data_IF_471999953781
#
_entry.id   IF_471999953781
#
_cell.length_a   1.000
_cell.length_b   1.000
_cell.length_c   1.000
_cell.angle_alpha   90.00
_cell.angle_beta   90.00
_cell.angle_gamma   90.00
#
_symmetry.space_group_name_H-M   'P 1'
#
loop_
_entity.id
_entity.type
_entity.pdbx_description
1 polymer ?
#
# COMPACT_ATOMS: atom_id res chain seq x y z
N UNK A 1 13.93 32.82 27.51
CA UNK A 1 12.35 31.32 27.41
C UNK A 1 13.49 30.44 27.21
N UNK A 2 13.42 29.43 27.81
CA UNK A 2 14.60 28.10 28.37
C UNK A 2 14.50 27.04 27.06
N UNK A 3 15.65 26.97 27.03
CA UNK A 3 15.86 25.44 25.89
C UNK A 3 15.75 24.23 26.96
N UNK A 4 14.86 23.55 27.03
CA UNK A 4 14.46 22.28 27.56
C UNK A 4 13.16 21.85 26.63
N UNK A 5 13.23 20.44 26.19
CA UNK A 5 13.53 18.80 26.15
C UNK A 5 14.00 18.74 24.75
N UNK A 6 15.00 17.76 24.66
CA UNK A 6 15.30 17.38 23.08
C UNK A 6 15.57 15.99 23.43
N UNK A 7 16.24 15.57 24.91
CA UNK A 7 17.09 14.77 24.80
C UNK A 7 16.20 13.05 24.87
N UNK A 8 15.37 13.13 25.55
CA UNK A 8 14.13 11.90 25.70
C UNK A 8 13.97 11.38 24.35
N UNK A 9 13.28 11.50 23.71
CA UNK A 9 12.86 11.17 22.06
C UNK A 9 14.19 10.91 20.94
N UNK A 10 15.09 11.02 21.09
CA UNK A 10 16.54 10.10 20.77
C UNK A 10 16.36 9.38 21.44
N UNK A 11 16.40 8.93 22.84
CA UNK A 11 16.43 8.13 23.83
C UNK A 11 15.51 7.11 23.05
N UNK A 12 14.33 7.83 22.91
CA UNK A 12 12.96 6.59 23.12
C UNK A 12 13.41 5.70 21.81
N UNK A 13 13.45 6.57 20.31
CA UNK A 13 13.91 5.74 19.04
C UNK A 13 15.12 4.61 19.26
N UNK A 14 16.27 5.33 19.66
CA UNK A 14 17.25 4.55 19.81
C UNK A 14 17.46 2.71 20.35
N UNK A 15 15.98 2.77 21.33
CA UNK A 15 15.89 1.62 21.97
C UNK A 15 14.57 -0.12 20.92
N UNK A 16 14.30 0.96 19.73
CA UNK A 16 13.66 0.13 18.95
C UNK A 16 14.40 -0.72 17.72
N UNK A 17 14.02 -1.83 17.42
CA UNK A 17 12.70 -2.24 17.79
C UNK A 17 12.77 -2.95 18.77
N UNK A 18 13.60 -3.17 19.63
CA UNK A 18 13.35 -3.90 21.47
C UNK A 18 12.16 -3.90 22.38
N UNK A 19 12.11 -2.46 22.04
CA UNK A 19 11.36 -1.57 23.29
C UNK A 19 9.79 -1.55 22.38
N UNK A 20 9.56 -2.03 21.47
CA UNK A 20 8.30 -1.59 20.45
C UNK A 20 6.81 -1.72 21.36
N UNK A 21 6.91 -2.52 22.31
CA UNK A 21 5.37 -3.24 23.00
C UNK A 21 5.57 -2.26 24.43
N UNK A 22 6.60 -1.58 24.77
CA UNK A 22 6.82 -0.35 25.81
C UNK A 22 6.71 0.85 25.03
N UNK A 23 6.92 1.12 23.54
CA UNK A 23 6.57 2.76 23.09
C UNK A 23 4.78 2.62 22.44
N UNK A 24 4.74 1.28 21.83
CA UNK A 24 3.59 1.27 20.83
C UNK A 24 2.40 0.30 21.82
N UNK A 25 2.80 -0.07 22.26
CA UNK A 25 1.87 -1.15 23.41
C UNK A 25 2.26 -2.76 22.93
N UNK A 26 1.39 -3.50 23.71
CA UNK A 26 1.54 -5.11 23.53
C UNK A 26 0.90 -6.00 22.37
N UNK A 27 0.71 -5.08 21.54
CA UNK A 27 0.38 -5.60 20.29
C UNK A 27 0.64 -5.49 18.89
N UNK A 28 1.81 -4.35 19.53
CA UNK A 28 3.18 -3.91 18.64
C UNK A 28 4.21 -4.58 18.10
N UNK A 29 4.33 -4.94 16.54
CA UNK A 29 5.68 -5.57 16.50
C UNK A 29 6.81 -4.77 15.44
N UNK A 30 8.14 -4.31 15.75
CA UNK A 30 9.20 -3.98 15.24
C UNK A 30 10.18 -4.78 14.67
N UNK A 31 10.54 -4.13 12.98
CA UNK A 31 11.80 -4.24 12.46
C UNK A 31 12.57 -3.55 12.19
N UNK A 32 13.69 -3.95 11.77
CA UNK A 32 14.43 -3.06 11.22
C UNK A 32 15.26 -3.68 9.84
N UNK A 33 15.19 -3.30 8.86
CA UNK A 33 15.93 -3.89 7.97
C UNK A 33 16.48 -2.77 6.90
N UNK A 34 17.45 -2.54 6.10
CA UNK A 34 18.24 -2.01 5.32
C UNK A 34 17.81 0.01 5.68
N UNK A 35 18.36 0.20 6.81
CA UNK A 35 18.10 1.59 7.58
C UNK A 35 16.78 1.98 7.70
N UNK A 36 16.04 0.95 7.53
CA UNK A 36 14.45 1.44 7.83
C UNK A 36 13.54 0.92 8.94
N UNK A 37 13.60 1.39 10.15
CA UNK A 37 12.54 0.88 10.67
C UNK A 37 11.10 0.71 10.53
N UNK A 38 10.64 -0.44 11.23
CA UNK A 38 9.14 -0.64 10.44
C UNK A 38 8.44 -0.81 12.13
N UNK A 39 6.95 -0.24 11.82
CA UNK A 39 6.44 -0.62 13.04
C UNK A 39 4.81 -1.11 12.72
N UNK A 40 4.37 -1.91 13.10
CA UNK A 40 3.45 -2.60 12.83
C UNK A 40 2.39 -2.49 14.29
N UNK A 41 1.12 -1.88 13.68
CA UNK A 41 0.57 -1.92 14.98
C UNK A 41 -1.28 -1.89 14.93
N UNK A 42 -2.03 -2.90 15.87
CA UNK A 42 -3.26 -2.76 15.56
C UNK A 42 -4.68 -1.36 15.28
N UNK A 43 -5.04 -1.58 14.31
CA UNK A 43 -6.08 -0.24 13.32
C UNK A 43 -6.52 0.83 14.48
N UNK A 44 -6.87 0.27 16.00
CA UNK A 44 -7.31 0.60 16.92
C UNK A 44 -6.46 1.58 17.97
N UNK A 45 -4.96 1.58 17.55
CA UNK A 45 -3.98 2.27 17.86
C UNK A 45 -3.21 3.10 17.20
N UNK A 46 -3.79 3.15 16.29
CA UNK A 46 -3.39 3.61 14.90
C UNK A 46 -2.94 5.40 14.68
N UNK A 47 -4.28 6.08 15.65
CA UNK A 47 -3.55 7.59 15.81
C UNK A 47 -3.07 7.81 17.49
N UNK A 48 -3.08 6.69 18.30
CA UNK A 48 -2.08 6.88 19.39
C UNK A 48 -0.50 6.30 19.09
N UNK A 49 -0.61 5.66 17.84
CA UNK A 49 0.90 5.57 17.83
C UNK A 49 1.25 6.60 16.82
N UNK A 50 0.69 7.69 15.93
CA UNK A 50 0.80 8.29 15.22
C UNK A 50 1.30 9.76 15.84
N UNK A 51 0.52 9.57 16.98
CA UNK A 51 0.59 11.16 18.10
C UNK A 51 1.89 10.60 19.22
N UNK A 52 2.74 9.24 19.65
CA UNK A 52 3.82 8.87 19.76
C UNK A 52 4.84 8.83 18.76
N UNK A 53 5.05 8.64 17.71
CA UNK A 53 6.09 8.67 16.60
C UNK A 53 6.25 10.55 16.30
N UNK A 54 5.32 11.08 16.90
CA UNK A 54 5.15 12.26 16.19
C UNK A 54 6.26 13.21 18.29
N UNK A 55 5.52 12.61 18.88
CA UNK A 55 5.74 13.68 20.40
C UNK A 55 6.67 12.96 21.16
N UNK A 56 7.10 11.34 20.91
CA UNK A 56 7.64 10.39 21.62
C UNK A 56 9.25 10.39 20.46
N UNK A 57 9.00 10.04 19.35
CA UNK A 57 10.34 9.80 18.77
C UNK A 57 10.80 11.17 18.29
N UNK A 58 10.35 11.86 18.25
CA UNK A 58 10.13 13.33 17.33
C UNK A 58 10.40 13.31 15.54
N UNK A 59 9.72 12.36 15.32
CA UNK A 59 8.56 12.21 13.56
C UNK A 59 8.34 13.19 13.34
N UNK A 60 8.38 14.81 13.71
CA UNK A 60 7.38 15.51 13.05
C UNK A 60 7.55 15.46 11.38
N UNK A 61 8.35 15.32 11.11
CA UNK A 61 8.21 15.41 8.98
C UNK A 61 7.08 14.24 8.85
N UNK A 62 6.26 14.52 8.15
CA UNK A 62 5.45 13.38 7.32
C UNK A 62 5.92 13.51 5.51
N UNK A 63 6.07 12.36 5.27
CA UNK A 63 6.58 12.17 3.95
C UNK A 63 5.50 11.51 2.99
N UNK A 64 5.03 10.51 3.34
CA UNK A 64 3.46 9.89 2.48
C UNK A 64 2.94 8.87 3.24
N UNK A 65 1.84 8.55 2.67
CA UNK A 65 0.76 7.96 3.26
C UNK A 65 0.13 7.05 2.03
N UNK A 66 -0.32 5.74 2.04
CA UNK A 66 -0.33 4.49 1.03
C UNK A 66 -0.87 3.58 1.47
N UNK A 67 -1.51 2.60 1.06
CA UNK A 67 -1.76 1.47 1.23
C UNK A 67 -1.15 0.26 0.20
N UNK A 68 -1.17 -1.10 0.29
CA UNK A 68 -0.94 -2.07 0.17
C UNK A 68 -2.27 -3.54 0.37
N UNK A 69 -2.84 -3.74 -1.07
CA UNK A 69 -3.76 -4.96 -1.24
C UNK A 69 -3.06 -5.86 -0.80
N UNK A 70 -3.10 -6.65 0.45
CA UNK A 70 -3.02 -7.52 0.83
C UNK A 70 -3.62 -9.16 0.91
N UNK A 71 -3.74 -9.94 -0.40
CA UNK A 71 -5.01 -10.91 -0.29
C UNK A 71 -4.91 -11.70 1.07
N UNK A 72 -6.11 -12.01 0.80
CA UNK A 72 -6.41 -12.64 2.12
C UNK A 72 -6.48 -12.31 3.61
N UNK A 73 -5.69 -10.97 3.69
CA UNK A 73 -5.15 -10.16 5.11
C UNK A 73 -6.31 -9.22 4.92
N UNK A 74 -5.74 -8.17 4.25
CA UNK A 74 -6.51 -6.83 4.17
C UNK A 74 -5.72 -5.62 3.79
N UNK A 75 -6.32 -4.24 3.39
CA UNK A 75 -5.18 -3.09 3.45
C UNK A 75 -4.32 -2.81 4.04
N UNK A 76 -2.74 -2.78 4.33
CA UNK A 76 -1.79 -2.46 5.18
C UNK A 76 -1.60 -0.98 4.33
N UNK A 77 -2.23 -0.32 5.75
CA UNK A 77 -1.65 1.29 5.56
C UNK A 77 -0.85 1.49 6.17
N UNK A 78 0.21 2.32 5.35
CA UNK A 78 1.72 2.59 5.57
C UNK A 78 1.73 4.30 5.76
N UNK A 79 2.18 4.79 6.95
CA UNK A 79 2.58 6.01 6.98
C UNK A 79 3.79 6.26 7.19
N UNK A 80 4.99 7.24 6.47
CA UNK A 80 6.33 7.04 6.35
C UNK A 80 7.08 8.64 7.18
N UNK A 81 7.14 8.61 7.99
CA UNK A 81 7.77 9.51 9.03
C UNK A 81 9.60 9.54 9.34
N UNK A 82 9.46 10.84 9.30
CA UNK A 82 10.88 11.17 9.23
C UNK A 82 11.33 12.06 11.09
N UNK A 83 11.79 12.05 12.05
CA UNK A 83 12.77 12.86 12.72
C UNK A 83 14.07 13.57 11.68
N UNK A 84 13.63 14.61 11.67
CA UNK A 84 15.12 15.15 11.02
C UNK A 84 16.05 16.01 11.98
N UNK A 85 17.60 16.15 11.76
CA UNK A 85 18.34 16.78 12.46
C UNK A 85 18.03 17.71 12.76
N UNK A 86 18.44 18.19 14.01
CA UNK A 86 18.57 20.06 14.42
C UNK A 86 19.79 20.21 13.51
N UNK A 87 19.28 21.60 12.88
CA UNK A 87 19.80 22.28 11.91
C UNK A 87 21.36 22.66 11.94
N UNK A 88 21.44 23.65 13.57
CA UNK A 88 22.17 24.18 13.76
C UNK A 88 23.59 23.52 14.38
N UNK A 89 23.66 22.23 13.95
CA UNK A 89 25.02 21.55 14.21
C UNK A 89 25.25 20.34 13.25
N UNK A 90 26.28 19.23 13.08
CA UNK A 90 26.37 17.95 12.90
C UNK A 90 25.30 16.78 13.98
N UNK A 91 24.29 17.25 13.40
CA UNK A 91 23.51 16.55 14.07
C UNK A 91 23.25 14.95 13.65
N UNK A 92 22.61 14.07 13.69
CA UNK A 92 22.41 12.58 13.80
C UNK A 92 21.25 12.60 12.33
N UNK A 93 21.91 11.63 11.35
CA UNK A 93 21.34 11.13 10.36
C UNK A 93 19.65 10.91 10.86
N UNK A 94 19.14 11.48 9.17
CA UNK A 94 17.70 11.15 9.39
C UNK A 94 17.30 10.14 9.88
N UNK A 95 16.05 10.09 11.14
CA UNK A 95 15.89 8.91 11.19
C UNK A 95 14.46 8.65 10.60
N UNK A 96 13.91 7.25 9.99
CA UNK A 96 13.20 7.22 9.04
C UNK A 96 11.93 5.59 9.75
N UNK A 97 10.37 6.02 10.22
CA UNK A 97 9.65 5.32 10.46
C UNK A 97 8.34 5.23 9.55
N UNK A 98 8.58 3.73 9.39
CA UNK A 98 7.44 3.11 8.66
C UNK A 98 6.20 2.68 9.65
N UNK A 99 5.37 3.40 9.78
CA UNK A 99 4.26 3.16 10.47
C UNK A 99 3.19 2.49 9.62
N UNK A 100 2.82 1.10 9.78
CA UNK A 100 1.61 0.15 9.61
C UNK A 100 0.55 -0.12 10.17
N UNK A 101 -0.50 -0.12 9.83
CA UNK A 101 -1.56 -0.91 10.09
C UNK A 101 -2.25 -1.92 8.68
N UNK A 102 -3.19 -2.69 9.27
CA UNK A 102 -3.68 -3.80 8.48
C UNK A 102 -5.82 -3.64 8.75
N UNK A 103 -6.18 -2.97 7.82
CA UNK A 103 -7.90 -3.33 7.68
C UNK A 103 -8.27 -4.06 6.92
N UNK A 104 -9.67 -4.40 7.59
CA UNK A 104 -9.86 -5.83 6.82
C UNK A 104 -10.90 -5.10 5.17
N UNK A 105 -10.56 -5.85 3.84
CA UNK A 105 -11.10 -5.56 2.68
C UNK A 105 -12.76 -4.89 2.75
N UNK A 106 -13.46 -5.69 3.66
CA UNK A 106 -15.09 -6.00 3.87
C UNK A 106 -15.25 -4.24 4.24
N UNK A 107 -14.63 -3.86 5.22
CA UNK A 107 -15.15 -2.73 6.14
C UNK A 107 -13.91 -2.02 6.41
N UNK A 108 -12.81 -1.42 5.54
CA UNK A 108 -12.26 -0.51 5.62
C UNK A 108 -12.27 0.52 5.86
N UNK A 109 -11.88 0.76 6.94
CA UNK A 109 -11.75 2.25 7.38
C UNK A 109 -10.60 2.02 8.75
N UNK A 110 -10.65 3.71 8.67
CA UNK A 110 -9.47 4.16 9.69
C UNK A 110 -9.78 5.21 10.08
N UNK A 111 -9.33 5.86 11.12
CA UNK A 111 -9.47 7.25 11.66
C UNK A 111 -8.30 8.21 11.36
N UNK A 112 -8.82 9.33 10.52
CA UNK A 112 -7.63 10.38 9.76
C UNK A 112 -6.40 10.54 10.61
N UNK A 113 -5.58 10.69 10.09
CA UNK A 113 -4.19 11.60 10.62
C UNK A 113 -4.28 12.77 10.38
N UNK A 114 -5.03 13.53 9.84
CA UNK A 114 -4.81 14.94 9.37
C UNK A 114 -4.68 15.66 10.58
N UNK A 115 -5.02 14.91 11.84
CA UNK A 115 -5.22 15.88 13.15
C UNK A 115 -3.94 15.84 13.98
N UNK A 116 -2.99 14.45 13.18
CA UNK A 116 -1.64 14.42 13.49
C UNK A 116 -0.81 14.68 13.03
N UNK A 117 -0.51 14.89 11.16
CA UNK A 117 -0.41 15.43 10.05
C UNK A 117 -1.07 15.87 8.99
N UNK A 118 -0.97 17.07 9.06
CA UNK A 118 -1.89 17.98 8.57
C UNK A 118 -1.33 17.76 6.70
N UNK A 119 -0.24 17.03 6.62
CA UNK A 119 0.16 16.33 5.13
C UNK A 119 -0.36 15.22 4.70
N UNK A 120 -1.37 14.51 5.73
CA UNK A 120 -2.04 12.97 5.25
C UNK A 120 -3.10 13.40 4.61
N UNK A 121 -3.94 14.53 4.23
CA UNK A 121 -5.04 14.92 3.99
C UNK A 121 -4.86 14.41 2.33
N UNK A 122 -4.05 14.90 1.38
CA UNK A 122 -4.01 14.58 0.40
C UNK A 122 -3.68 13.08 0.24
N UNK A 123 -2.81 12.47 0.79
CA UNK A 123 -2.60 10.77 0.60
C UNK A 123 -3.46 10.11 0.98
N UNK A 124 -4.00 10.46 2.24
CA UNK A 124 -5.68 9.73 2.52
C UNK A 124 -6.66 9.89 1.44
N UNK A 125 -6.76 10.86 0.91
CA UNK A 125 -7.94 11.63 -0.89
C UNK A 125 -7.38 10.54 -1.45
N UNK A 126 -6.26 10.40 -1.97
CA UNK A 126 -5.32 9.61 -2.83
C UNK A 126 -5.88 8.35 -2.38
N UNK A 127 -5.35 7.96 -1.04
CA UNK A 127 -5.44 6.28 -0.97
C UNK A 127 -6.98 5.53 -0.99
N UNK A 128 -7.83 6.53 -0.43
CA UNK A 128 -9.16 6.70 -0.28
C UNK A 128 -9.83 6.03 -1.99
N UNK A 129 -9.77 7.01 -3.05
CA UNK A 129 -9.44 6.54 -4.09
C UNK A 129 -8.95 5.37 -4.75
N UNK A 130 -7.80 5.33 -4.81
CA UNK A 130 -6.63 4.34 -5.29
C UNK A 130 -7.31 2.66 -4.44
N UNK A 131 -7.83 3.15 -3.21
CA UNK A 131 -8.26 1.16 -2.64
C UNK A 131 -9.47 1.42 -1.81
N UNK A 132 -10.30 2.57 -1.79
CA UNK A 132 -11.56 2.33 -1.01
C UNK A 132 -11.20 2.56 0.71
N UNK A 133 -10.43 3.15 0.46
CA UNK A 133 -10.39 2.70 2.20
C UNK A 133 -10.78 4.53 2.48
N UNK A 134 -11.59 3.65 3.88
CA UNK A 134 -12.86 4.89 4.24
C UNK A 134 -11.66 5.73 5.78
N UNK A 135 -11.34 7.34 5.48
CA UNK A 135 -11.01 7.54 6.71
C UNK A 135 -11.82 8.84 7.40
N UNK A 136 -11.91 8.08 8.99
CA UNK A 136 -12.77 8.89 9.26
C UNK A 136 -12.60 10.13 10.16
N UNK A 137 -13.40 10.91 10.02
CA UNK A 137 -12.92 12.44 10.26
C UNK A 137 -12.48 12.90 9.55
N UNK A 138 -12.06 12.71 8.35
CA UNK A 138 -11.28 13.49 7.31
C UNK A 138 -12.43 14.87 6.81
N UNK A 139 -12.35 15.85 6.97
CA UNK A 139 -13.23 16.96 6.19
C UNK A 139 -13.34 17.14 4.77
N UNK A 140 -12.79 16.46 3.97
CA UNK A 140 -13.19 16.43 2.44
C UNK A 140 -12.66 15.26 1.64
N UNK A 141 -12.91 14.75 2.42
CA UNK A 141 -12.44 12.77 1.59
C UNK A 141 -13.37 12.54 0.04
N UNK A 142 -13.30 12.77 -0.81
CA UNK A 142 -13.36 13.13 -2.17
C UNK A 142 -12.00 12.67 -3.18
N UNK A 143 -12.62 12.36 -4.09
CA UNK A 143 -11.76 11.80 -5.45
C UNK A 143 -10.82 13.35 -5.46
N UNK A 144 -9.31 12.73 -6.41
CA UNK A 144 -8.45 13.40 -6.35
C UNK A 144 -7.72 13.75 -7.63
N UNK A 145 -7.95 12.56 -8.37
CA UNK A 145 -6.56 11.82 -9.09
C UNK A 145 -7.17 11.09 -10.65
N UNK A 146 -8.36 10.38 -10.31
CA UNK A 146 -9.23 10.15 -11.01
C UNK A 146 -9.92 10.55 -12.33
N UNK A 147 -10.25 10.49 -13.53
CA UNK A 147 -10.98 11.57 -14.27
C UNK A 147 -12.45 11.02 -13.54
N UNK A 148 -13.72 12.27 -13.39
CA UNK A 148 -15.03 11.60 -13.41
C UNK A 148 -15.92 11.02 -14.37
N UNK A 149 -16.19 10.30 -13.00
CA UNK A 149 -17.46 8.78 -13.92
C UNK A 149 -16.10 7.47 -13.58
N UNK A 150 -15.07 7.58 -13.18
CA UNK A 150 -14.61 6.44 -13.46
C UNK A 150 -15.07 5.59 -11.93
N UNK A 151 -14.86 4.40 -12.53
CA UNK A 151 -15.63 3.10 -11.49
C UNK A 151 -14.77 2.34 -10.73
N UNK A 152 -14.82 2.18 -9.55
CA UNK A 152 -13.54 1.17 -8.73
C UNK A 152 -12.15 1.88 -8.52
N UNK A 153 -11.42 0.55 -7.62
CA UNK A 153 -10.30 1.22 -7.03
C UNK A 153 -8.95 0.67 -7.62
N UNK A 154 -8.07 0.85 -8.28
CA UNK A 154 -8.03 0.76 -9.63
C UNK A 154 -6.17 -0.22 -9.16
N UNK A 155 -5.94 0.21 -7.56
CA UNK A 155 -4.50 -0.30 -6.71
C UNK A 155 -5.19 -1.23 -6.24
N UNK A 156 -6.39 -1.89 -5.88
CA UNK A 156 -6.73 -2.85 -5.42
C UNK A 156 -6.52 -4.33 -6.74
N UNK A 157 -6.13 -5.51 -5.71
CA UNK A 157 -5.36 -6.54 -6.62
C UNK A 157 -6.74 -7.73 -7.66
N UNK A 158 -8.03 -6.99 -7.29
CA UNK A 158 -9.17 -7.36 -7.34
C UNK A 158 -9.79 -6.52 -9.06
N UNK A 159 -9.26 -5.62 -9.33
CA UNK A 159 -9.40 -4.55 -9.78
C UNK A 159 -8.66 -4.89 -11.42
N UNK A 160 -10.18 -5.00 -12.27
CA UNK A 160 -9.97 -5.67 -13.48
C UNK A 160 -9.24 -4.65 -14.47
N UNK A 161 -7.68 -4.61 -14.95
CA UNK A 161 -7.19 -3.58 -15.96
C UNK A 161 -7.58 -3.72 -17.18
N UNK A 162 -8.83 -3.49 -17.47
CA UNK A 162 -9.53 -3.26 -18.72
C UNK A 162 -8.46 -2.61 -20.23
N UNK A 163 -7.78 -1.70 -19.58
CA UNK A 163 -6.45 -0.98 -20.66
C UNK A 163 -5.51 -2.04 -20.95
N UNK A 164 -4.99 -3.18 -20.51
CA UNK A 164 -4.23 -4.14 -20.93
C UNK A 164 -4.72 -5.08 -22.23
N UNK A 165 -6.27 -5.05 -22.15
CA UNK A 165 -7.03 -5.89 -23.16
C UNK A 165 -7.37 -4.97 -24.22
N UNK A 166 -7.52 -3.90 -24.32
CA UNK A 166 -7.64 -3.07 -24.99
C UNK A 166 -6.35 -1.98 -25.79
N UNK A 167 -5.99 -1.97 -25.57
CA UNK A 167 -4.57 -1.65 -26.20
C UNK A 167 -3.37 -2.36 -26.31
N UNK A 168 -2.84 -2.80 -27.49
CA UNK A 168 -1.54 -3.58 -28.15
C UNK A 168 -0.93 -2.22 -27.46
N UNK A 169 -0.06 -2.86 -26.22
CA UNK A 169 1.49 -2.28 -26.47
C UNK A 169 1.85 -1.75 -27.37
N UNK A 170 2.60 -0.34 -27.80
CA UNK A 170 3.52 -0.37 -28.79
C UNK A 170 4.84 -0.77 -28.65
N UNK A 171 4.94 -1.84 -29.03
CA UNK A 171 6.35 -2.87 -29.15
C UNK A 171 6.05 -4.42 -28.91
N UNK A 172 6.46 -5.24 -29.70
CA UNK A 172 6.30 -6.59 -29.55
C UNK A 172 6.74 -7.17 -27.89
N UNK A 173 5.48 -7.68 -27.06
CA UNK A 173 5.90 -8.48 -25.63
C UNK A 173 6.98 -9.40 -25.02
N UNK A 174 7.52 -10.12 -26.59
CA UNK A 174 8.51 -10.64 -26.54
C UNK A 174 9.65 -10.53 -28.06
N UNK A 175 10.74 -10.74 -27.38
CA UNK A 175 11.35 -10.41 -28.54
C UNK A 175 11.52 -11.38 -29.83
N UNK A 176 11.16 -11.15 -31.05
CA UNK A 176 10.58 -12.16 -32.36
C UNK A 176 9.39 -12.16 -32.41
N UNK A 177 8.10 -11.44 -32.12
CA UNK A 177 6.90 -11.17 -32.61
C UNK A 177 6.71 -10.65 -33.76
N UNK A 178 6.91 -10.99 -35.10
CA UNK A 178 6.69 -10.28 -36.27
C UNK A 178 5.58 -9.98 -36.94
N UNK A 179 5.50 -9.11 -37.83
CA UNK A 179 3.87 -8.87 -38.05
C UNK A 179 3.27 -9.98 -38.94
N UNK A 180 4.20 -11.29 -38.99
CA UNK A 180 3.51 -12.00 -39.99
C UNK A 180 2.57 -13.14 -39.54
N UNK A 181 1.00 -13.16 -39.59
CA UNK A 181 0.39 -14.09 -39.54
C UNK A 181 0.94 -15.33 -39.30
N UNK A 182 1.26 -16.29 -38.09
CA UNK A 182 1.06 -17.60 -38.02
C UNK A 182 -0.52 -17.42 -37.17
N UNK A 183 -1.53 -18.54 -36.59
CA UNK A 183 -1.65 -18.90 -35.86
C UNK A 183 -1.77 -18.68 -34.42
N UNK A 184 -1.98 -17.34 -34.31
CA UNK A 184 -2.13 -16.82 -32.48
C UNK A 184 -2.21 -18.06 -31.71
N UNK A 185 -1.46 -18.49 -30.95
CA UNK A 185 -1.82 -19.35 -29.92
C UNK A 185 -2.21 -18.59 -29.25
N UNK A 186 -3.55 -19.02 -28.50
CA UNK A 186 -3.94 -17.80 -27.33
C UNK A 186 -3.32 -17.79 -26.04
N UNK A 187 -2.66 -16.56 -26.06
CA UNK A 187 -2.07 -16.28 -24.69
C UNK A 187 -2.67 -16.20 -23.36
N UNK A 188 -2.48 -17.27 -22.33
CA UNK A 188 -2.97 -17.16 -21.19
C UNK A 188 -3.06 -15.89 -20.61
N UNK A 189 -4.26 -15.34 -19.96
CA UNK A 189 -4.72 -14.20 -19.32
C UNK A 189 -4.10 -14.19 -17.83
N UNK A 190 -4.01 -12.94 -17.87
CA UNK A 190 -3.22 -12.06 -16.32
C UNK A 190 -4.36 -12.91 -15.65
N UNK A 191 -3.88 -13.27 -14.38
CA UNK A 191 -5.04 -13.68 -13.16
C UNK A 191 -5.97 -12.11 -13.08
N UNK A 192 -7.28 -12.54 -12.59
CA UNK A 192 -8.68 -11.69 -13.02
C UNK A 192 -8.86 -11.20 -13.72
N UNK A 193 -8.24 -11.25 -15.13
CA UNK A 193 -8.77 -10.47 -16.26
C UNK A 193 -10.08 -11.34 -17.09
N UNK A 194 -11.53 -11.11 -16.55
CA UNK A 194 -12.20 -12.44 -16.83
C UNK A 194 -12.49 -12.27 -18.34
N UNK A 195 -12.80 -13.67 -19.33
CA UNK A 195 -12.55 -14.08 -20.71
C UNK A 195 -12.78 -13.27 -21.55
N UNK A 196 -12.26 -12.28 -22.64
CA UNK A 196 -12.76 -11.61 -23.26
C UNK A 196 -14.44 -11.65 -24.07
N UNK A 197 -14.80 -13.28 -24.35
CA UNK A 197 -15.91 -13.70 -24.74
C UNK A 197 -17.10 -13.05 -23.64
N UNK A 198 -16.65 -13.16 -22.61
CA UNK A 198 -17.82 -12.58 -21.42
C UNK A 198 -17.69 -11.66 -20.96
N UNK A 199 -16.65 -10.45 -21.63
CA UNK A 199 -16.42 -8.99 -21.40
C UNK A 199 -15.76 -8.65 -22.65
N UNK A 200 -16.45 -7.19 -22.51
CA UNK A 200 -15.24 -5.90 -23.37
C UNK A 200 -15.84 -6.17 -25.02
N UNK A 201 -14.96 -5.50 -26.05
CA UNK A 201 -15.35 -4.98 -27.52
C UNK A 201 -15.70 -6.55 -27.80
N UNK A 202 -14.96 -7.37 -27.39
CA UNK A 202 -14.53 -9.04 -28.47
C UNK A 202 -15.92 -9.47 -27.77
N UNK A 203 -16.39 -9.36 -27.47
CA UNK A 203 -17.89 -10.09 -26.19
C UNK A 203 -18.73 -11.32 -27.13
N UNK A 204 -18.34 -12.93 -27.02
CA UNK A 204 -18.82 -13.72 -28.05
C UNK A 204 -18.32 -13.37 -29.79
N UNK A 205 -17.24 -13.23 -29.23
CA UNK A 205 -16.25 -12.84 -31.32
C UNK A 205 -15.30 -14.27 -31.20
N UNK A 206 -14.48 -14.70 -30.03
CA UNK A 206 -13.67 -15.57 -29.92
C UNK A 206 -14.01 -17.08 -29.62
N UNK A 207 -12.83 -17.71 -30.28
CA UNK A 207 -13.43 -18.89 -29.77
C UNK A 207 -13.32 -19.36 -27.83
N UNK A 208 -14.33 -20.70 -27.66
CA UNK A 208 -14.11 -20.86 -26.16
C UNK A 208 -12.63 -21.24 -25.53
N UNK A 209 -12.68 -21.18 -24.16
CA UNK A 209 -10.86 -20.73 -23.92
C UNK A 209 -10.56 -22.45 -23.79
N UNK A 210 -9.91 -23.03 -24.14
CA UNK A 210 -9.31 -24.46 -24.08
C UNK A 210 -9.46 -24.86 -22.41
N UNK A 211 -9.90 -25.91 -22.27
CA UNK A 211 -10.12 -26.69 -20.72
C UNK A 211 -8.75 -26.74 -20.54
N UNK A 212 -8.28 -26.25 -19.44
CA UNK A 212 -7.06 -26.69 -18.42
C UNK A 212 -7.08 -28.44 -18.33
N UNK A 213 -5.97 -28.76 -18.69
CA UNK A 213 -5.73 -30.67 -18.19
C UNK A 213 -5.52 -30.52 -16.86
N UNK A 214 -6.05 -31.25 -16.08
CA UNK A 214 -6.32 -31.87 -14.64
C UNK A 214 -4.50 -32.08 -14.50
N UNK A 215 -4.37 -31.51 -13.78
CA UNK A 215 -2.69 -32.05 -13.04
C UNK A 215 -2.94 -33.06 -12.51
N UNK A 216 -2.27 -34.28 -13.17
CA UNK A 216 -1.91 -35.30 -12.80
C UNK A 216 -1.17 -35.41 -11.28
N UNK A 217 -1.60 -36.15 -10.10
CA UNK A 217 -0.98 -36.36 -8.95
C UNK A 217 0.31 -36.76 -9.19
N UNK A 218 1.58 -35.76 -8.63
CA UNK A 218 2.89 -36.66 -8.83
C UNK A 218 3.35 -37.47 -8.04
N UNK A 219 3.24 -39.43 -7.85
CA UNK A 219 3.25 -39.78 -7.56
C UNK A 219 4.35 -39.88 -6.50
N UNK A 220 4.42 -40.27 -5.03
CA UNK A 220 5.10 -40.03 -4.23
C UNK A 220 6.62 -40.80 -4.49
N UNK A 221 7.60 -40.53 -4.33
CA UNK A 221 8.91 -40.95 -3.87
C UNK A 221 9.15 -41.73 -2.57
N UNK A 222 9.29 -43.11 -2.96
CA UNK A 222 9.91 -43.69 -1.73
C UNK A 222 11.56 -43.14 -1.33
#
# INVERSE_FOLDING_TARGET
>A
MTAAESTGGTESYDRLPDAVTEIFGEDATAEQAYELLTVDVPPASWIAALETARDRLGCTYFDWLSAVDEPGTGFRVCAHLAALPDRTGPGPAVRRLLLRTTVPHEAAVLPSAIDVYAGAGWHERETHEMFGIGFDGHPHLVPLLLPEGFEGHPLRKDFVLAARVAKAWPGAKEPGESEHGGPKRRTMLPPGVPDPNEWGPLKGQLPPAPARPARAARPAGD
#
